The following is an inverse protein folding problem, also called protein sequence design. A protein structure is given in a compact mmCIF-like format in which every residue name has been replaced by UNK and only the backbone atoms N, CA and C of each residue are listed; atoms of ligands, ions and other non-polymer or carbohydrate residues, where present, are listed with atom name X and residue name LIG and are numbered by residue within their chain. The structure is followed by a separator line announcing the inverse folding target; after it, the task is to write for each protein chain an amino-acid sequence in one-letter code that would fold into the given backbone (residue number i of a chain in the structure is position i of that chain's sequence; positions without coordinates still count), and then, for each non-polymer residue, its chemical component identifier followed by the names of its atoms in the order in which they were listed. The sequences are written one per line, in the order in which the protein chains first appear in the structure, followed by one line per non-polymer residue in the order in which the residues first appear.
data_IF_092686866672
#
_entry.id   IF_092686866672
#
_cell.length_a   1.000
_cell.length_b   1.000
_cell.length_c   1.000
_cell.angle_alpha   90.00
_cell.angle_beta   90.00
_cell.angle_gamma   90.00
#
_symmetry.space_group_name_H-M   'P 1'
#
loop_
_entity.id
_entity.type
_entity.pdbx_description
1 polymer ?
#
# COMPACT_ATOMS: atom_id res chain seq x y z
N UNK A 1 -17.49 34.64 4.69
CA UNK A 1 -17.75 34.25 2.85
C UNK A 1 -17.79 32.39 2.82
N UNK A 2 -18.75 31.32 2.83
CA UNK A 2 -18.78 30.41 3.39
C UNK A 2 -18.21 29.78 1.58
N UNK A 3 -16.86 29.29 2.12
CA UNK A 3 -15.68 27.88 1.09
C UNK A 3 -17.17 27.42 0.09
N UNK A 4 -17.32 27.75 -0.54
CA UNK A 4 -18.32 26.31 -1.55
C UNK A 4 -17.57 24.69 -1.29
N UNK A 5 -18.53 24.07 -0.89
CA UNK A 5 -17.50 22.92 -0.94
C UNK A 5 -17.16 22.14 -2.33
N UNK A 6 -15.79 21.92 -2.42
CA UNK A 6 -15.03 21.78 -3.75
C UNK A 6 -15.81 20.73 -4.49
N UNK A 7 -16.25 21.17 -5.33
CA UNK A 7 -17.47 20.52 -6.48
C UNK A 7 -17.15 18.94 -6.54
N UNK A 8 -15.80 18.68 -6.94
CA UNK A 8 -15.55 17.17 -6.94
C UNK A 8 -15.55 16.30 -5.64
N UNK A 9 -16.12 17.14 -4.47
CA UNK A 9 -16.20 16.01 -2.85
C UNK A 9 -17.86 15.91 -2.89
N UNK A 10 -18.67 15.98 -3.83
CA UNK A 10 -19.72 15.87 -4.23
C UNK A 10 -20.34 15.12 -5.35
N UNK A 11 -19.80 15.04 -6.06
CA UNK A 11 -19.68 14.40 -7.40
C UNK A 11 -20.06 12.77 -6.70
N UNK A 12 -20.94 12.03 -8.05
CA UNK A 12 -21.37 10.97 -8.25
C UNK A 12 -20.31 10.09 -7.95
N UNK A 13 -19.23 10.28 -8.46
CA UNK A 13 -18.00 8.96 -8.58
C UNK A 13 -17.74 9.12 -7.03
N UNK A 14 -17.07 10.57 -6.76
CA UNK A 14 -16.61 10.66 -5.30
C UNK A 14 -17.32 10.36 -4.30
N UNK A 15 -18.48 10.36 -4.55
CA UNK A 15 -19.66 9.54 -3.32
C UNK A 15 -19.30 7.97 -2.96
N UNK A 16 -19.76 7.58 -4.05
CA UNK A 16 -19.46 6.07 -4.65
C UNK A 16 -17.55 5.71 -3.85
N UNK A 17 -16.65 6.43 -4.40
CA UNK A 17 -15.63 6.38 -3.95
C UNK A 17 -15.46 6.24 -2.74
N UNK A 18 -16.26 7.65 -1.93
CA UNK A 18 -16.01 7.48 -0.29
C UNK A 18 -17.02 6.55 0.58
N UNK A 19 -17.93 5.82 0.06
CA UNK A 19 -18.98 4.63 0.33
C UNK A 19 -17.73 3.22 -0.01
N UNK A 20 -17.47 3.21 -0.84
CA UNK A 20 -16.41 2.04 -0.90
C UNK A 20 -14.82 2.04 -0.20
N UNK A 21 -14.33 2.97 0.14
CA UNK A 21 -13.36 3.30 0.94
C UNK A 21 -13.57 3.18 2.70
N UNK A 22 -14.69 3.72 2.69
CA UNK A 22 -15.35 3.01 4.12
C UNK A 22 -15.99 1.45 4.47
N UNK A 23 -15.99 0.95 3.01
CA UNK A 23 -16.54 -0.46 3.28
C UNK A 23 -15.36 -1.37 3.41
N UNK A 24 -13.93 -1.26 2.90
CA UNK A 24 -12.61 -1.42 2.67
C UNK A 24 -12.14 -0.92 3.94
N UNK A 25 -12.35 -0.50 4.49
CA UNK A 25 -11.48 0.00 5.94
C UNK A 25 -12.16 -0.82 7.26
N UNK A 26 -13.47 -1.05 7.03
CA UNK A 26 -13.98 -2.05 8.02
C UNK A 26 -14.06 -3.71 7.77
N UNK A 27 -13.51 -4.00 6.33
CA UNK A 27 -12.90 -5.02 6.00
C UNK A 27 -11.79 -5.53 6.56
N UNK A 28 -11.12 -4.13 6.35
CA UNK A 28 -9.42 -4.43 6.85
C UNK A 28 -9.15 -4.13 8.30
N UNK A 29 -9.91 -3.76 8.78
CA UNK A 29 -9.77 -3.36 10.58
C UNK A 29 -10.49 -4.96 10.89
N UNK A 30 -11.12 -5.78 10.45
CA UNK A 30 -11.19 -7.88 10.75
C UNK A 30 -10.55 -8.43 10.59
N UNK A 31 -9.23 -8.18 9.72
CA UNK A 31 -7.71 -8.70 9.23
C UNK A 31 -6.85 -8.50 10.92
N UNK A 32 -6.91 -10.07 11.07
CA UNK A 32 -6.02 -10.70 12.32
C UNK A 32 -4.29 -10.39 11.65
N UNK A 33 -3.47 -9.59 12.77
CA UNK A 33 -2.12 -9.47 12.68
C UNK A 33 -2.02 -10.49 11.79
N UNK A 34 -2.03 -11.93 12.14
CA UNK A 34 -1.06 -12.89 11.78
C UNK A 34 -1.78 -13.29 10.52
N UNK A 35 -3.04 -12.98 10.09
CA UNK A 35 -3.39 -13.43 8.99
C UNK A 35 -3.07 -12.12 7.79
N UNK A 36 -2.83 -10.62 8.18
CA UNK A 36 -1.89 -9.32 7.69
C UNK A 36 -0.36 -10.48 7.28
N UNK A 37 0.05 -10.55 8.49
CA UNK A 37 1.60 -11.29 8.37
C UNK A 37 1.62 -12.19 7.32
N UNK A 38 0.81 -13.10 7.59
CA UNK A 38 0.55 -14.28 6.24
C UNK A 38 0.73 -14.03 4.80
N UNK A 39 -0.38 -13.24 4.74
CA UNK A 39 -0.07 -12.36 3.23
C UNK A 39 0.62 -11.50 2.86
N UNK A 40 1.03 -10.73 3.90
CA UNK A 40 2.14 -10.02 3.32
C UNK A 40 3.39 -11.03 3.28
N UNK A 41 3.65 -12.03 3.59
CA UNK A 41 4.93 -13.14 3.64
C UNK A 41 5.00 -13.57 2.14
N UNK A 42 3.77 -13.89 1.53
CA UNK A 42 2.99 -14.16 0.22
C UNK A 42 3.07 -13.21 -1.00
N UNK A 43 2.60 -11.56 -0.49
CA UNK A 43 3.05 -11.30 -1.21
C UNK A 43 4.53 -10.81 -1.59
N UNK A 44 5.25 -10.72 -1.00
CA UNK A 44 6.46 -10.38 -0.91
C UNK A 44 7.34 -11.46 -1.47
N UNK A 45 6.95 -12.62 -1.37
CA UNK A 45 7.80 -13.91 -2.29
C UNK A 45 7.02 -13.50 -3.80
N UNK A 46 6.37 -13.42 -4.26
CA UNK A 46 6.06 -13.24 -5.18
C UNK A 46 6.13 -12.03 -5.96
N UNK A 47 6.20 -10.72 -5.04
CA UNK A 47 7.40 -9.39 -5.50
C UNK A 47 9.12 -9.88 -5.98
N UNK A 48 9.83 -10.39 -4.89
CA UNK A 48 11.08 -11.16 -4.62
C UNK A 48 11.23 -12.07 -6.04
N UNK A 49 10.55 -12.74 -6.35
CA UNK A 49 10.60 -13.84 -7.00
C UNK A 49 10.60 -13.55 -8.72
N UNK A 50 9.47 -12.08 -8.91
CA UNK A 50 9.23 -11.75 -10.38
C UNK A 50 10.64 -10.92 -11.13
N UNK A 51 10.66 -11.03 -12.15
CA UNK A 51 11.56 -11.04 -13.43
C UNK A 51 11.93 -9.38 -12.73
N UNK A 52 11.07 -8.13 -13.14
CA UNK A 52 10.67 -7.20 -12.55
C UNK A 52 11.53 -6.51 -11.69
N UNK A 53 11.43 -7.40 -10.54
CA UNK A 53 12.12 -6.81 -9.40
C UNK A 53 13.24 -7.50 -8.81
N UNK A 54 13.81 -8.00 -9.74
CA UNK A 54 15.37 -9.03 -10.07
C UNK A 54 15.71 -8.16 -10.74
N UNK A 55 15.43 -7.86 -12.09
CA UNK A 55 15.82 -6.41 -12.88
C UNK A 55 16.04 -5.19 -11.99
N UNK A 56 14.72 -5.07 -11.48
CA UNK A 56 14.98 -3.41 -11.17
C UNK A 56 16.29 -2.97 -10.12
N UNK A 57 17.16 -1.61 -10.27
CA UNK A 57 17.79 -0.84 -9.62
C UNK A 57 17.16 -0.18 -8.74
N UNK A 58 16.52 0.17 -9.16
CA UNK A 58 15.62 1.31 -8.28
C UNK A 58 14.11 1.22 -7.76
N UNK A 59 14.38 1.28 -6.48
CA UNK A 59 12.70 0.48 -6.25
C UNK A 59 12.08 1.84 -5.39
N UNK A 60 10.83 2.28 -5.41
CA UNK A 60 9.86 3.08 -4.79
C UNK A 60 8.82 1.95 -3.79
N UNK A 61 8.98 2.25 -2.62
CA UNK A 61 8.26 1.41 -1.95
C UNK A 61 7.78 2.05 -0.82
N UNK A 62 6.29 2.13 -0.52
CA UNK A 62 6.05 3.07 0.81
C UNK A 62 6.29 1.78 2.20
N UNK A 63 5.81 2.67 3.49
CA UNK A 63 6.07 2.26 4.43
C UNK A 63 4.83 1.93 5.15
N UNK A 64 4.86 0.52 5.13
CA UNK A 64 3.36 -0.11 5.64
C UNK A 64 2.57 0.97 7.26
N UNK A 65 1.40 0.62 7.02
CA UNK A 65 0.66 0.87 8.03
C UNK A 65 -0.37 0.20 8.64
N UNK A 66 -1.05 0.29 9.17
CA UNK A 66 -2.49 -0.84 9.90
C UNK A 66 -3.23 -0.86 8.49
N UNK A 67 -3.59 -2.07 8.41
CA UNK A 67 -4.37 -2.25 6.92
C UNK A 67 -3.82 -2.55 6.00
N UNK A 68 -2.47 -2.63 5.59
CA UNK A 68 -1.64 -2.72 4.31
C UNK A 68 -0.86 -3.89 4.44
N UNK A 69 -0.25 -4.41 3.57
CA UNK A 69 0.64 -5.10 3.02
C UNK A 69 1.81 -4.39 3.99
N UNK A 70 2.76 -5.60 4.76
CA UNK A 70 3.84 -5.11 5.47
C UNK A 70 5.04 -5.13 4.10
N UNK A 71 5.31 -4.04 4.17
CA UNK A 71 6.35 -3.59 3.28
C UNK A 71 7.86 -4.18 3.37
N UNK A 72 8.29 -4.32 5.29
CA UNK A 72 9.76 -4.51 5.71
C UNK A 72 10.21 -5.44 5.09
N UNK A 73 9.62 -6.78 4.64
CA UNK A 73 10.81 -7.76 3.54
C UNK A 73 11.28 -7.25 2.17
N UNK A 74 10.00 -6.43 1.58
CA UNK A 74 10.83 -6.51 0.10
C UNK A 74 11.35 -5.30 0.69
N UNK A 75 11.53 -4.36 1.55
CA UNK A 75 12.64 -2.93 1.42
C UNK A 75 13.62 -3.70 2.22
N UNK A 76 13.92 -4.51 3.09
CA UNK A 76 15.06 -5.38 2.95
C UNK A 76 15.78 -5.95 2.13
N UNK A 77 15.44 -6.51 1.85
CA UNK A 77 15.55 -7.24 0.54
C UNK A 77 16.06 -6.38 -0.68
N UNK A 78 15.37 -5.39 -1.07
CA UNK A 78 16.00 -4.56 -2.11
C UNK A 78 17.48 -3.92 -1.40
N UNK A 79 17.24 -3.72 -0.30
CA UNK A 79 18.99 -3.16 0.05
C UNK A 79 20.03 -4.17 0.17
N UNK A 80 19.61 -5.58 0.70
CA UNK A 80 20.32 -6.74 0.91
C UNK A 80 21.17 -6.49 -0.88
N UNK A 81 19.89 -6.73 -1.89
CA UNK A 81 20.11 -6.74 -3.52
C UNK A 81 20.92 -5.24 -4.22
N UNK A 82 21.60 -4.53 -2.93
CA UNK A 82 22.07 -3.19 -3.55
C UNK A 82 21.40 -2.45 -4.19
N UNK A 83 20.25 -2.65 -4.65
CA UNK A 83 19.49 -1.44 -4.97
C UNK A 83 19.07 -0.11 -4.28
N UNK A 84 18.80 0.60 -5.05
CA UNK A 84 18.16 1.96 -4.91
C UNK A 84 16.94 1.61 -4.37
N UNK A 85 16.73 2.46 -2.95
CA UNK A 85 15.21 2.09 -2.20
C UNK A 85 14.99 3.80 -1.71
N UNK A 86 13.75 4.33 -2.45
CA UNK A 86 12.72 5.43 -2.13
C UNK A 86 12.00 5.18 -1.37
N UNK A 87 11.44 6.34 -0.34
CA UNK A 87 10.30 6.09 0.01
C UNK A 87 9.84 7.26 0.32
N UNK A 88 8.15 7.78 0.40
CA UNK A 88 7.38 8.64 0.12
C UNK A 88 8.06 9.71 1.53
N UNK A 89 8.31 11.11 1.27
CA UNK A 89 8.07 12.08 2.13
C UNK A 89 7.03 12.98 1.93
N UNK A 90 5.65 12.63 2.73
CA UNK A 90 4.42 13.36 2.54
C UNK A 90 4.66 14.60 3.92
#
# INVERSE_FOLDING_TARGET
MASAAKPWLTDPISLQKKGLRKEMTAKLADVTAEEAERQSALVAEKVLSSVWFKNAKRVSVYTHTAGEIQTAKIIEESLKAGKHVFIPKV
#
